data_IF_184821199432
#
_entry.id   IF_184821199432
#
_cell.length_a   1.000
_cell.length_b   1.000
_cell.length_c   1.000
_cell.angle_alpha   90.00
_cell.angle_beta   90.00
_cell.angle_gamma   90.00
#
_symmetry.space_group_name_H-M   'P 1'
#
loop_
_entity.id
_entity.type
_entity.pdbx_description
1 polymer ?
#
# COMPACT_ATOMS: atom_id res chain seq x y z
N UNK A 1 -15.26 6.18 4.64
CA UNK A 1 -14.77 5.09 4.45
C UNK A 1 -13.45 3.96 4.74
N UNK A 2 -12.45 4.55 4.89
CA UNK A 2 -11.21 4.14 5.47
C UNK A 2 -11.06 3.58 6.63
N UNK A 3 -12.04 3.67 7.86
CA UNK A 3 -12.07 3.07 8.92
C UNK A 3 -12.31 1.52 9.14
N UNK A 4 -12.76 1.16 8.52
CA UNK A 4 -13.18 -0.25 7.64
C UNK A 4 -12.16 -0.58 7.42
N UNK A 5 -10.83 -0.44 6.66
CA UNK A 5 -9.94 -0.87 5.73
C UNK A 5 -8.48 -0.89 6.81
N UNK A 6 -8.06 -2.59 6.97
CA UNK A 6 -6.57 -2.32 7.62
C UNK A 6 -5.69 -2.36 6.45
N UNK A 7 -4.29 -2.06 6.95
CA UNK A 7 -3.35 -1.82 6.18
C UNK A 7 -2.21 -2.40 6.76
N UNK A 8 -1.12 -3.26 6.42
CA UNK A 8 -0.14 -4.19 7.06
C UNK A 8 1.48 -3.62 5.51
N UNK A 9 2.25 -3.19 6.16
CA UNK A 9 3.71 -3.13 5.60
C UNK A 9 4.28 -4.46 6.37
N UNK A 10 5.34 -4.94 5.11
CA UNK A 10 6.61 -6.09 5.29
C UNK A 10 7.63 -5.70 4.29
N UNK A 11 8.59 -5.50 5.34
CA UNK A 11 10.08 -5.36 4.23
C UNK A 11 10.55 -6.36 3.97
N UNK A 12 10.94 -7.40 3.37
CA UNK A 12 11.49 -8.16 2.72
C UNK A 12 13.24 -7.07 2.49
N UNK A 13 14.26 -7.86 3.31
CA UNK A 13 15.32 -7.51 3.41
C UNK A 13 16.47 -8.54 3.18
N UNK A 14 17.47 -8.50 1.84
CA UNK A 14 18.30 -9.38 1.56
C UNK A 14 19.58 -8.59 1.50
N UNK A 15 20.92 -9.24 2.32
CA UNK A 15 22.02 -8.89 2.27
C UNK A 15 22.52 -7.29 2.55
N UNK A 16 21.43 -6.84 3.96
CA UNK A 16 20.99 -5.45 4.15
C UNK A 16 20.50 -4.88 2.71
N UNK A 17 19.96 -4.76 2.20
CA UNK A 17 18.90 -4.36 1.13
C UNK A 17 17.91 -4.62 0.77
N UNK A 18 16.91 -3.80 0.73
CA UNK A 18 15.61 -3.97 0.68
C UNK A 18 14.98 -4.74 -0.64
N UNK A 19 14.70 -5.58 -0.76
CA UNK A 19 14.59 -6.72 -2.28
C UNK A 19 13.11 -6.21 -2.74
N UNK A 20 12.20 -6.17 -1.36
CA UNK A 20 10.64 -6.28 -2.03
C UNK A 20 9.88 -6.27 -0.80
N UNK A 21 8.62 -5.20 -0.74
CA UNK A 21 7.50 -4.68 0.05
C UNK A 21 6.72 -5.49 -0.49
N UNK A 22 5.73 -5.77 0.37
CA UNK A 22 4.35 -6.01 0.55
C UNK A 22 3.20 -5.91 1.47
N UNK A 23 2.19 -4.93 0.76
CA UNK A 23 1.22 -4.29 1.89
C UNK A 23 -0.03 -4.92 1.53
N UNK A 24 -0.37 -5.63 3.03
CA UNK A 24 -1.58 -6.06 2.62
C UNK A 24 -2.82 -5.33 3.10
N UNK A 25 -4.05 -5.15 2.52
CA UNK A 25 -5.19 -4.66 2.42
C UNK A 25 -6.36 -5.37 2.90
N UNK A 26 -7.03 -5.33 4.05
CA UNK A 26 -7.85 -5.89 4.52
C UNK A 26 -9.26 -4.78 4.33
N UNK A 27 -10.26 -5.24 3.63
CA UNK A 27 -11.92 -4.30 3.69
C UNK A 27 -12.58 -5.13 4.42
N UNK A 28 -13.25 -4.47 5.48
CA UNK A 28 -13.96 -4.85 6.37
C UNK A 28 -15.64 -4.39 5.82
N UNK A 29 -15.53 -3.58 4.81
CA UNK A 29 -16.80 -3.16 4.60
C UNK A 29 -17.92 -4.06 4.58
N UNK A 30 -19.67 -4.13 4.68
CA UNK A 30 -20.01 -5.25 4.81
C UNK A 30 -20.04 -5.58 2.88
N UNK A 31 -20.52 -6.24 2.63
CA UNK A 31 -21.17 -6.31 0.90
C UNK A 31 -22.74 -6.18 0.96
N UNK A 32 -23.31 -5.42 0.37
CA UNK A 32 -24.43 -4.90 0.71
C UNK A 32 -25.19 -5.33 0.09
N UNK A 33 -26.49 -5.61 1.32
CA UNK A 33 -27.79 -6.82 0.97
C UNK A 33 -28.60 -6.79 0.16
N UNK A 34 -28.60 -5.34 -0.65
CA UNK A 34 -29.61 -5.37 -1.74
C UNK A 34 -29.23 -4.36 -2.56
N UNK A 35 -28.93 -5.29 -3.86
CA UNK A 35 -29.19 -3.74 -4.88
C UNK A 35 -29.85 -2.90 -5.12
N UNK A 36 -29.35 -1.65 -4.95
CA UNK A 36 -30.66 -0.39 -5.77
C UNK A 36 -31.17 -0.80 -7.05
N UNK A 37 -31.85 -1.04 -7.01
CA UNK A 37 -32.61 -1.35 -8.78
C UNK A 37 -33.33 -0.01 -9.26
N UNK A 38 -33.21 0.98 -8.39
CA UNK A 38 -33.71 2.24 -8.91
C UNK A 38 -33.06 3.08 -10.07
N UNK A 39 -33.69 3.21 -11.59
CA UNK A 39 -32.11 3.39 -12.16
C UNK A 39 -32.00 4.74 -12.24
N UNK A 40 -33.02 5.57 -11.31
CA UNK A 40 -32.19 6.95 -11.46
C UNK A 40 -31.78 7.27 -10.21
N UNK A 41 -31.07 6.05 -9.58
CA UNK A 41 -30.39 6.69 -8.57
C UNK A 41 -28.94 5.98 -9.06
N UNK A 42 -27.83 6.52 -9.39
CA UNK A 42 -26.74 5.96 -9.75
C UNK A 42 -25.72 5.61 -8.69
N UNK A 43 -26.25 4.81 -7.67
CA UNK A 43 -25.87 4.60 -6.38
C UNK A 43 -25.05 3.69 -6.40
N UNK A 44 -24.10 3.43 -6.47
CA UNK A 44 -22.67 2.18 -6.76
C UNK A 44 -23.19 0.79 -6.07
N UNK A 45 -23.30 -0.25 -6.73
CA UNK A 45 -23.99 -1.37 -6.49
C UNK A 45 -23.04 -2.25 -5.25
N UNK A 46 -21.83 -1.61 -5.06
CA UNK A 46 -20.60 -2.47 -4.38
C UNK A 46 -19.79 -0.78 -4.00
N UNK A 47 -19.69 -0.62 -2.52
CA UNK A 47 -18.89 -0.35 -1.72
C UNK A 47 -17.20 -0.78 -2.10
N UNK A 48 -16.37 -1.47 -3.54
CA UNK A 48 -15.19 -1.53 -3.72
C UNK A 48 -14.76 -0.21 -2.91
N UNK A 49 -13.27 -0.56 -1.85
CA UNK A 49 -12.77 0.35 -1.78
C UNK A 49 -11.60 0.89 -2.36
N UNK A 50 -11.73 1.73 -3.21
CA UNK A 50 -11.07 1.90 -4.59
C UNK A 50 -10.19 3.54 -3.49
N UNK A 51 -8.66 3.44 -4.04
CA UNK A 51 -7.72 4.15 -2.79
C UNK A 51 -6.68 4.38 -3.86
N UNK A 52 -6.06 5.22 -4.03
CA UNK A 52 -5.06 6.23 -4.81
C UNK A 52 -4.04 6.54 -3.74
N UNK A 53 -2.98 5.20 -3.89
CA UNK A 53 -2.20 4.92 -2.93
C UNK A 53 -0.73 5.67 -3.37
N UNK A 54 0.17 6.68 -2.31
CA UNK A 54 1.46 6.80 -2.79
C UNK A 54 2.21 6.77 -1.82
N UNK A 55 3.57 6.27 -2.18
CA UNK A 55 4.89 5.90 -1.59
C UNK A 55 5.55 7.01 -1.95
N UNK A 56 6.33 7.03 -0.61
CA UNK A 56 7.82 7.98 -1.26
C UNK A 56 8.86 7.09 -0.58
N UNK A 57 10.11 6.95 -1.91
CA UNK A 57 11.28 5.98 -1.62
C UNK A 57 12.56 7.34 -1.78
N UNK A 58 13.74 6.84 -1.38
CA UNK A 58 14.83 7.57 -1.94
C UNK A 58 14.87 7.65 -3.65
N UNK A 59 15.38 8.95 -3.87
CA UNK A 59 15.36 9.12 -5.26
C UNK A 59 15.78 8.07 -6.08
N UNK A 60 17.05 7.15 -5.68
CA UNK A 60 17.36 6.23 -5.79
C UNK A 60 17.46 4.83 -6.51
N UNK A 61 16.08 4.22 -5.50
CA UNK A 61 15.53 3.48 -6.02
C UNK A 61 14.96 3.34 -7.23
N UNK A 62 15.11 1.96 -7.74
CA UNK A 62 14.05 1.70 -8.91
C UNK A 62 12.94 0.65 -8.35
N UNK A 63 12.05 1.04 -8.77
CA UNK A 63 10.74 -0.17 -8.96
C UNK A 63 10.79 -1.46 -10.01
N UNK A 64 10.93 -2.57 -10.07
CA UNK A 64 11.10 -3.25 -11.37
C UNK A 64 9.45 -3.68 -11.66
N UNK A 65 8.57 -3.82 -10.71
CA UNK A 65 7.05 -3.99 -10.72
C UNK A 65 6.69 -4.31 -9.51
N UNK A 66 5.07 -3.85 -9.61
CA UNK A 66 4.59 -3.75 -8.91
C UNK A 66 2.98 -4.73 -9.04
N UNK A 67 2.35 -5.58 -8.35
CA UNK A 67 1.47 -6.68 -8.91
C UNK A 67 0.45 -6.48 -7.45
N UNK A 68 -1.01 -7.03 -7.65
CA UNK A 68 -1.45 -7.43 -6.80
C UNK A 68 -1.98 -9.02 -6.63
N UNK A 69 -1.96 -10.00 -5.16
CA UNK A 69 -2.38 -11.13 -5.25
C UNK A 69 -4.21 -10.88 -4.19
N UNK A 70 -4.50 -11.49 -5.07
CA UNK A 70 -5.76 -12.13 -4.58
C UNK A 70 -6.14 -13.29 -3.41
N UNK A 71 -7.20 -13.03 -3.23
CA UNK A 71 -7.55 -14.71 -1.95
C UNK A 71 -7.78 -15.84 -2.63
N UNK A 72 -7.39 -16.07 -4.19
CA UNK A 72 -7.24 -17.32 -4.99
C UNK A 72 -5.99 -17.17 -5.51
N UNK A 73 -4.85 -16.48 -4.52
CA UNK A 73 -3.56 -16.04 -5.27
C UNK A 73 -3.27 -16.07 -6.37
N UNK A 74 -4.29 -15.63 -7.46
CA UNK A 74 -3.80 -15.22 -8.64
C UNK A 74 -2.57 -13.57 -8.17
N UNK A 75 -2.26 -13.48 -9.36
CA UNK A 75 -1.38 -12.45 -9.61
C UNK A 75 -1.12 -11.62 -10.30
N UNK A 76 -1.82 -10.62 -10.51
CA UNK A 76 -1.95 -9.32 -11.74
C UNK A 76 -1.16 -7.79 -12.06
N UNK A 77 -0.56 -8.12 -12.54
CA UNK A 77 0.13 -6.67 -12.82
C UNK A 77 -0.92 -5.50 -11.93
N UNK A 78 -0.15 -4.33 -11.81
CA UNK A 78 -0.76 -2.95 -11.02
C UNK A 78 -0.03 -2.10 -11.77
N UNK A 79 -0.81 -1.01 -12.72
CA UNK A 79 -0.19 0.04 -13.02
C UNK A 79 -0.38 0.78 -11.96
N UNK A 80 1.44 1.39 -12.05
CA UNK A 80 1.78 2.82 -11.74
C UNK A 80 2.45 3.93 -12.23
N UNK A 81 2.32 4.72 -11.34
CA UNK A 81 3.44 6.20 -12.08
C UNK A 81 4.34 6.52 -11.42
N UNK A 82 5.37 6.77 -11.68
CA UNK A 82 6.70 7.51 -10.30
C UNK A 82 6.91 8.70 -10.98
N UNK A 83 6.93 9.68 -10.38
CA UNK A 83 7.99 11.15 -10.71
C UNK A 83 8.97 11.45 -9.25
N UNK A 84 9.22 12.79 -9.50
CA UNK A 84 10.06 13.42 -8.32
C UNK A 84 8.69 13.97 -7.34
N UNK A 85 9.02 13.73 -6.32
CA UNK A 85 8.83 14.55 -5.08
C UNK A 85 9.36 15.53 -4.11
N UNK A 86 9.26 16.51 -3.79
CA UNK A 86 10.23 17.21 -3.00
C UNK A 86 9.15 17.95 -1.80
N UNK A 87 9.95 17.17 -0.69
CA UNK A 87 8.93 17.89 0.94
C UNK A 87 9.30 19.52 1.47
N UNK A 88 8.58 19.85 2.50
CA UNK A 88 8.46 21.27 3.01
C UNK A 88 10.74 21.75 3.12
N UNK A 89 11.43 20.72 3.28
CA UNK A 89 12.98 20.81 3.44
C UNK A 89 13.26 21.04 2.04
N UNK A 90 12.79 20.95 0.85
CA UNK A 90 13.31 20.57 -0.07
C UNK A 90 14.06 18.91 -0.59
N UNK A 91 13.93 18.22 0.37
CA UNK A 91 14.60 17.05 0.25
C UNK A 91 13.92 16.21 -0.55
N UNK A 92 14.97 15.26 -1.63
CA UNK A 92 13.98 14.60 -2.90
C UNK A 92 13.61 13.51 -2.66
N UNK A 93 12.63 12.94 -2.80
CA UNK A 93 11.93 11.70 -3.04
C UNK A 93 11.45 10.87 -4.34
N UNK A 94 11.56 9.66 -4.39
CA UNK A 94 10.67 9.37 -5.94
C UNK A 94 9.11 8.67 -4.98
N UNK A 95 7.98 9.53 -5.50
CA UNK A 95 6.65 8.96 -5.46
C UNK A 95 6.54 7.99 -6.54
N UNK A 96 6.25 7.22 -5.71
CA UNK A 96 5.33 5.44 -6.58
C UNK A 96 3.80 5.67 -6.47
N UNK A 97 2.98 5.85 -6.92
CA UNK A 97 1.51 6.18 -7.18
C UNK A 97 0.83 4.78 -7.99
N UNK A 98 -0.51 4.27 -7.04
CA UNK A 98 -1.59 2.96 -8.13
C UNK A 98 -2.74 3.93 -7.34
N UNK A 99 -3.67 3.20 -8.12
CA UNK A 99 -4.98 2.58 -7.53
C UNK A 99 -4.99 1.44 -7.72
N UNK A 100 -5.17 1.48 -6.52
CA UNK A 100 -5.62 0.03 -5.68
C UNK A 100 -7.49 -0.14 -5.37
N UNK A 101 -8.01 -1.27 -5.82
CA UNK A 101 -9.26 -1.81 -5.52
C UNK A 101 -9.75 -3.20 -5.05
N UNK A 102 -9.90 -2.91 -3.48
CA UNK A 102 -10.28 -3.96 -2.89
C UNK A 102 -11.61 -4.37 -2.46
N UNK A 103 -12.05 -5.50 -2.75
CA UNK A 103 -13.47 -5.72 -2.91
C UNK A 103 -13.81 -5.78 -1.53
N UNK A 104 -15.06 -5.90 -1.73
CA UNK A 104 -15.64 -5.89 0.43
C UNK A 104 -15.24 -6.96 0.67
N UNK A 105 -14.99 -7.47 2.14
CA UNK A 105 -14.84 -8.48 3.10
C UNK A 105 -13.38 -9.29 1.82
N UNK A 106 -12.99 -9.09 1.65
CA UNK A 106 -11.46 -9.28 0.75
C UNK A 106 -10.32 -9.13 1.33
N UNK A 107 -9.70 -9.95 1.41
CA UNK A 107 -8.07 -9.28 1.26
C UNK A 107 -7.34 -9.34 -0.17
N UNK A 108 -6.08 -8.35 -0.32
CA UNK A 108 -5.63 -8.31 -1.62
C UNK A 108 -4.10 -7.62 -0.60
N UNK A 109 -2.85 -7.96 -1.47
CA UNK A 109 -1.71 -7.91 -1.32
C UNK A 109 -1.23 -7.22 -1.96
N UNK A 110 -0.62 -6.05 -2.10
CA UNK A 110 0.11 -5.66 -3.15
C UNK A 110 1.72 -5.93 -3.18
N UNK A 111 2.53 -6.10 -4.13
CA UNK A 111 4.43 -6.50 -4.40
C UNK A 111 5.11 -5.92 -4.85
N UNK A 112 5.50 -5.16 -3.88
CA UNK A 112 6.63 -4.36 -4.66
C UNK A 112 7.87 -4.82 -5.19
N UNK A 113 8.16 -5.17 -6.22
CA UNK A 113 9.85 -5.78 -6.37
C UNK A 113 10.95 -4.46 -6.88
N UNK A 114 11.84 -4.39 -5.79
CA UNK A 114 12.90 -3.56 -5.99
C UNK A 114 14.06 -3.96 -7.09
N UNK A 115 14.54 -3.07 -8.00
CA UNK A 115 16.11 -3.52 -8.48
C UNK A 115 17.38 -3.68 -7.75
N UNK A 116 16.92 -2.26 -6.91
CA UNK A 116 18.23 -1.97 -6.04
C UNK A 116 17.70 -1.10 -4.89
N UNK A 117 17.79 -0.95 -3.84
CA UNK A 117 17.41 -0.45 -2.78
C UNK A 117 18.51 -0.52 -1.43
N UNK A 118 19.13 0.76 -1.88
CA UNK A 118 20.37 0.81 -0.17
C UNK A 118 19.15 2.14 0.11
N UNK A 119 18.36 1.05 1.09
CA UNK A 119 17.51 2.28 1.80
C UNK A 119 17.99 2.07 3.43
N UNK A 120 19.15 2.64 3.48
CA UNK A 120 19.47 3.14 4.52
C UNK A 120 18.03 4.80 4.78
N UNK A 121 16.89 4.42 5.63
CA UNK A 121 16.26 5.68 6.53
C UNK A 121 14.45 5.98 5.94
N UNK A 122 14.89 6.15 4.64
CA UNK A 122 13.56 6.85 4.05
C UNK A 122 12.96 6.32 2.88
N UNK A 123 11.95 5.74 3.77
CA UNK A 123 10.57 5.27 3.62
C UNK A 123 9.28 6.24 4.14
N UNK A 124 8.43 7.32 3.09
CA UNK A 124 7.79 7.57 4.00
C UNK A 124 6.11 7.04 3.89
N UNK A 125 5.83 6.56 4.30
CA UNK A 125 4.20 5.61 4.32
C UNK A 125 3.30 6.93 4.74
N UNK A 126 2.39 7.44 3.86
CA UNK A 126 1.55 8.66 4.24
C UNK A 126 -0.04 7.66 4.33
N UNK A 127 -0.09 8.18 6.17
CA UNK A 127 -1.40 7.42 6.30
C UNK A 127 -2.60 8.24 5.99
N UNK A 128 -3.46 7.37 5.57
CA UNK A 128 -4.48 8.22 4.78
C UNK A 128 -5.61 7.74 6.20
N UNK A 129 -6.25 9.33 5.89
CA UNK A 129 -7.04 9.68 6.90
C UNK A 129 -8.01 8.50 7.38
N UNK A 130 -8.30 8.27 8.15
CA UNK A 130 -9.50 7.26 9.09
C UNK A 130 -8.79 5.26 9.29
N UNK A 131 -7.37 5.81 8.21
CA UNK A 131 -6.74 4.09 9.37
C UNK A 131 -6.40 4.71 10.74
N UNK A 132 -6.70 3.89 11.53
CA UNK A 132 -6.26 4.48 12.96
C UNK A 132 -4.79 4.26 13.03
N UNK A 133 -4.08 2.62 12.53
CA UNK A 133 -2.74 2.37 13.35
C UNK A 133 -2.15 1.67 11.59
N UNK A 134 -1.24 1.69 11.32
CA UNK A 134 -0.30 1.21 10.81
C UNK A 134 0.65 0.37 10.83
N UNK A 135 0.24 -1.24 11.28
CA UNK A 135 1.26 -1.93 11.91
C UNK A 135 2.63 -2.32 10.23
N UNK A 136 3.68 -2.15 10.94
CA UNK A 136 5.10 -2.39 10.04
C UNK A 136 6.19 -3.89 10.32
N UNK A 137 6.52 -4.56 9.68
CA UNK A 137 7.37 -5.85 9.66
C UNK A 137 8.57 -5.83 8.60
N UNK A 138 9.46 -5.79 9.23
CA UNK A 138 11.31 -5.88 8.57
C UNK A 138 11.50 -7.45 8.99
N UNK A 139 11.69 -7.91 7.62
CA UNK A 139 12.32 -9.68 7.83
C UNK A 139 13.79 -9.22 6.93
N UNK A 140 14.47 -9.80 7.61
CA UNK A 140 16.15 -10.11 7.02
C UNK A 140 16.23 -11.77 6.81
N UNK A 141 16.59 -12.06 5.61
CA UNK A 141 16.81 -13.44 4.79
C UNK A 141 15.64 -14.50 5.42
N UNK A 142 14.32 -13.95 4.90
CA UNK A 142 12.83 -14.24 5.66
C UNK A 142 12.89 -14.40 7.23
N UNK A 143 13.81 -14.15 8.07
CA UNK A 143 13.75 -14.04 9.25
C UNK A 143 13.07 -12.67 10.18
N UNK A 144 11.75 -12.56 10.63
CA UNK A 144 11.09 -11.12 11.30
C UNK A 144 12.52 -11.01 12.62
N UNK A 145 12.74 -9.68 12.00
CA UNK A 145 14.06 -8.72 13.12
C UNK A 145 13.31 -7.45 13.80
N UNK A 146 12.33 -7.23 13.20
CA UNK A 146 12.28 -5.90 13.96
C UNK A 146 10.77 -5.49 13.71
N UNK A 147 9.66 -4.82 14.53
CA UNK A 147 7.99 -4.50 13.87
C UNK A 147 8.24 -3.45 14.50
N UNK A 148 7.13 -2.45 14.57
CA UNK A 148 6.73 -1.31 15.16
C UNK A 148 4.94 -1.02 14.24
N UNK A 149 4.80 0.55 14.52
CA UNK A 149 3.61 0.50 14.54
C UNK A 149 3.23 1.95 14.02
N UNK A 150 2.93 2.72 13.18
CA UNK A 150 2.75 4.03 12.70
C UNK A 150 1.15 4.39 13.08
N UNK A 151 1.14 5.26 14.21
CA UNK A 151 0.15 5.51 14.93
C UNK A 151 -0.13 7.18 14.51
N UNK A 152 0.32 7.90 13.66
CA UNK A 152 0.43 9.31 13.48
C UNK A 152 0.89 9.45 11.84
N UNK A 153 0.50 10.46 11.12
CA UNK A 153 1.26 10.49 9.75
C UNK A 153 2.78 10.97 9.85
N UNK A 154 3.50 10.66 9.32
CA UNK A 154 4.99 11.57 8.87
C UNK A 154 5.32 12.39 8.39
N UNK A 155 4.36 12.86 8.16
CA UNK A 155 4.12 14.66 7.39
C UNK A 155 4.25 15.49 8.57
N UNK A 156 5.57 16.18 9.32
CA UNK A 156 5.55 16.83 10.14
C UNK A 156 6.61 17.86 9.75
#
# INVERSE_FOLDING_TARGET
>A
ANRLIDREFHFYRQDQEITQIMIKFLNHNQVPQSINDNPDLKTANHLTYVNYQRLYFSPEVKIKQIQTIDAQQEKNELEFTSQPYFNQSGQEFLEVSFLLAVPEQEQLEVVIDLENADIHQDLEIQKQSGIKQIPIFLYQDQELISNWTLTSDQLE
#
